data_IF_640377856340
#
_entry.id   IF_640377856340
#
_cell.length_a   1.000
_cell.length_b   1.000
_cell.length_c   1.000
_cell.angle_alpha   90.00
_cell.angle_beta   90.00
_cell.angle_gamma   90.00
#
_symmetry.space_group_name_H-M   'P 1'
#
loop_
_entity.id
_entity.type
_entity.pdbx_description
1 polymer ?
#
# COMPACT_ATOMS: atom_id res chain seq x y z
N UNK A 1 8.46 -15.77 19.28
CA UNK A 1 9.39 -15.74 18.49
C UNK A 1 10.69 -14.93 17.62
N UNK A 2 11.35 -14.95 17.55
CA UNK A 2 12.57 -13.88 17.01
C UNK A 2 12.37 -13.75 15.48
N UNK A 3 11.97 -13.11 14.54
CA UNK A 3 11.72 -13.09 12.84
C UNK A 3 13.51 -13.16 12.59
N UNK A 4 13.21 -14.13 11.49
CA UNK A 4 14.82 -14.55 10.75
C UNK A 4 15.07 -12.99 9.89
N UNK A 5 14.27 -12.00 9.92
CA UNK A 5 15.47 -10.62 9.46
C UNK A 5 14.97 -9.77 10.58
N UNK A 6 16.25 -8.40 9.90
CA UNK A 6 16.13 -7.51 10.55
C UNK A 6 14.82 -6.55 10.12
N UNK A 7 14.49 -5.62 11.06
CA UNK A 7 13.80 -4.75 11.24
C UNK A 7 13.95 -3.76 9.63
N UNK A 8 15.60 -3.38 9.48
CA UNK A 8 16.34 -2.86 8.04
C UNK A 8 15.50 -3.30 6.90
N UNK A 9 15.57 -5.26 6.88
CA UNK A 9 15.55 -5.59 5.99
C UNK A 9 13.49 -5.31 5.44
N UNK A 10 12.63 -5.24 6.87
CA UNK A 10 11.55 -5.31 5.93
C UNK A 10 11.61 -3.77 5.78
N UNK A 11 11.72 -3.13 6.52
CA UNK A 11 12.06 -1.38 5.80
C UNK A 11 12.02 -1.28 4.64
N UNK A 12 13.01 -1.85 4.28
CA UNK A 12 13.68 -2.06 2.72
C UNK A 12 12.86 -2.62 2.08
N UNK A 13 12.14 -3.98 2.39
CA UNK A 13 11.05 -4.39 1.47
C UNK A 13 9.37 -3.62 1.23
N UNK A 14 9.61 -2.80 2.39
CA UNK A 14 8.49 -1.91 2.33
C UNK A 14 8.70 -0.54 1.45
N UNK A 15 10.02 -0.09 1.09
CA UNK A 15 10.71 1.21 0.88
C UNK A 15 10.38 0.45 -1.23
N UNK A 16 11.22 -0.45 -1.16
CA UNK A 16 10.93 -1.57 -2.89
C UNK A 16 9.31 -1.25 -3.20
N UNK A 17 8.21 -1.95 -2.17
CA UNK A 17 7.12 -2.65 -2.56
C UNK A 17 6.27 -0.66 -2.57
N UNK A 18 6.14 0.10 -1.77
CA UNK A 18 6.22 1.52 -2.27
C UNK A 18 6.74 1.91 -3.40
N UNK A 19 7.88 1.63 -3.68
CA UNK A 19 7.56 2.33 -4.89
C UNK A 19 7.65 1.95 -6.29
N UNK A 20 7.30 0.47 -5.81
CA UNK A 20 6.60 -0.29 -7.12
C UNK A 20 5.00 0.17 -7.06
N UNK A 21 4.36 0.30 -5.82
CA UNK A 21 3.48 1.32 -5.83
C UNK A 21 2.82 2.28 -6.46
N UNK A 22 4.14 3.22 -6.22
CA UNK A 22 4.39 4.67 -7.15
C UNK A 22 4.64 4.43 -8.42
N UNK A 23 5.06 3.70 -8.68
CA UNK A 23 5.12 3.95 -10.42
C UNK A 23 4.24 3.11 -10.68
N UNK A 24 3.31 2.36 -10.48
CA UNK A 24 2.15 1.76 -11.18
C UNK A 24 0.87 2.93 -10.81
N UNK A 25 0.69 3.42 -9.46
CA UNK A 25 -0.35 4.73 -9.14
C UNK A 25 0.24 6.07 -10.23
N UNK A 26 1.09 6.21 -10.52
CA UNK A 26 1.72 7.28 -11.38
C UNK A 26 1.63 7.12 -12.47
N UNK A 27 1.66 5.84 -13.28
CA UNK A 27 0.88 5.34 -14.62
C UNK A 27 -0.86 5.63 -14.63
N UNK A 28 -1.12 4.96 -13.66
CA UNK A 28 -2.55 4.70 -13.67
C UNK A 28 -3.05 6.37 -14.16
N UNK A 29 -2.87 7.19 -12.93
CA UNK A 29 -2.94 8.47 -12.51
C UNK A 29 -2.68 9.27 -14.42
N UNK A 30 -1.53 8.93 -14.89
CA UNK A 30 -1.63 9.23 -15.99
C UNK A 30 -2.44 9.32 -17.42
N UNK A 31 -2.44 7.85 -17.26
CA UNK A 31 -3.72 7.25 -18.07
C UNK A 31 -5.13 7.56 -17.96
N UNK A 32 -5.60 8.08 -16.64
CA UNK A 32 -7.01 8.53 -16.25
C UNK A 32 -7.03 9.67 -16.84
N UNK A 33 -5.62 10.64 -16.72
CA UNK A 33 -5.90 11.86 -16.56
C UNK A 33 -5.88 12.40 -18.50
N UNK A 34 -4.84 11.84 -18.92
CA UNK A 34 -4.69 11.75 -20.21
C UNK A 34 -5.92 11.39 -20.98
N UNK A 35 -7.15 10.27 -20.56
CA UNK A 35 -8.16 10.11 -21.35
C UNK A 35 -9.16 10.62 -20.95
N UNK A 36 -9.70 11.28 -19.77
CA UNK A 36 -10.92 11.25 -18.89
C UNK A 36 -10.95 13.13 -19.27
N UNK A 37 -9.80 14.27 -19.09
CA UNK A 37 -9.90 15.44 -19.68
C UNK A 37 -10.14 15.82 -17.90
N UNK A 38 -9.79 15.50 -17.20
CA UNK A 38 -9.48 16.00 -15.76
C UNK A 38 -8.57 16.05 -15.37
N UNK A 39 -8.59 17.56 -14.67
CA UNK A 39 -7.96 18.59 -14.02
C UNK A 39 -7.23 18.70 -12.62
N UNK A 40 -7.36 17.31 -11.45
CA UNK A 40 -7.51 17.22 -10.20
C UNK A 40 -5.98 18.34 -10.09
N UNK A 41 -6.11 19.60 -10.24
CA UNK A 41 -4.80 20.86 -9.52
C UNK A 41 -4.89 19.83 -8.19
N UNK A 42 -5.34 19.49 -7.44
CA UNK A 42 -5.20 18.93 -5.93
C UNK A 42 -4.18 17.60 -6.22
N UNK A 43 -4.41 16.72 -7.11
CA UNK A 43 -3.49 15.52 -7.35
C UNK A 43 -1.70 16.36 -7.67
N UNK A 44 -0.87 16.11 -6.75
CA UNK A 44 0.33 16.96 -7.31
C UNK A 44 1.08 14.86 -7.08
N UNK A 45 2.22 14.98 -8.28
CA UNK A 45 3.06 13.45 -8.42
C UNK A 45 3.33 13.01 -7.38
N UNK A 46 3.71 14.32 -6.04
CA UNK A 46 4.51 14.08 -5.16
C UNK A 46 3.36 13.14 -4.06
N UNK A 47 2.18 13.58 -4.06
CA UNK A 47 1.12 13.34 -2.66
C UNK A 47 1.19 11.75 -3.09
N UNK A 48 0.87 11.60 -4.95
CA UNK A 48 0.76 9.76 -5.03
C UNK A 48 2.19 9.00 -4.51
N UNK A 49 3.04 9.44 -4.54
CA UNK A 49 4.52 9.01 -4.18
C UNK A 49 4.17 8.79 -2.97
N UNK A 50 4.07 9.47 -2.11
CA UNK A 50 4.37 9.89 -0.83
C UNK A 50 3.02 9.03 -0.26
N UNK A 51 1.14 8.60 -1.01
CA UNK A 51 0.58 7.98 -0.69
C UNK A 51 1.03 6.51 -1.22
N UNK A 52 1.62 6.56 -1.93
CA UNK A 52 1.94 4.75 -2.35
C UNK A 52 3.48 4.58 -1.22
N UNK A 53 4.25 5.12 -0.52
CA UNK A 53 5.42 4.60 0.21
C UNK A 53 4.60 4.33 1.59
N UNK A 54 4.18 5.63 2.19
CA UNK A 54 4.09 5.49 3.61
C UNK A 54 3.38 4.18 4.00
N UNK A 55 1.84 4.26 3.39
CA UNK A 55 1.27 3.07 3.72
C UNK A 55 1.91 1.25 3.85
N UNK A 56 2.78 1.66 2.74
CA UNK A 56 4.01 0.42 2.45
C UNK A 56 4.66 0.11 3.18
N UNK A 57 5.48 1.43 3.92
CA UNK A 57 5.97 1.26 4.95
C UNK A 57 5.58 0.58 6.78
N UNK A 58 4.32 1.24 6.80
CA UNK A 58 3.38 0.58 7.66
C UNK A 58 3.18 -0.15 7.68
N UNK A 59 3.12 -0.58 6.46
CA UNK A 59 2.49 -2.51 6.74
C UNK A 59 3.91 -3.06 6.60
N UNK A 60 5.26 -2.65 6.38
CA UNK A 60 6.51 -3.28 7.02
C UNK A 60 6.81 -3.03 8.31
N UNK A 61 6.42 -1.97 8.98
CA UNK A 61 6.28 -1.90 10.27
C UNK A 61 5.50 -2.90 10.96
N UNK A 62 4.52 -3.29 10.78
CA UNK A 62 3.14 -4.03 11.51
C UNK A 62 4.06 -5.59 10.79
N UNK A 63 4.36 -5.58 9.44
CA UNK A 63 4.74 -6.92 9.22
C UNK A 63 5.74 -7.96 10.19
N UNK A 64 6.67 -6.86 10.73
CA UNK A 64 8.03 -6.80 11.46
C UNK A 64 7.67 -7.26 12.79
N UNK A 65 6.53 -6.35 13.56
CA UNK A 65 5.64 -6.63 14.95
C UNK A 65 5.19 -8.03 14.94
N UNK A 66 4.55 -8.08 13.85
CA UNK A 66 3.42 -9.66 13.92
C UNK A 66 4.58 -10.62 13.55
N UNK A 67 5.62 -10.21 13.19
CA UNK A 67 6.97 -11.38 13.07
C UNK A 67 6.91 -11.88 14.67
N UNK A 68 6.91 -11.20 15.33
CA UNK A 68 7.53 -11.50 16.65
C UNK A 68 6.68 -12.11 17.52
N UNK A 69 5.23 -12.05 17.09
CA UNK A 69 3.91 -12.49 18.10
C UNK A 69 3.05 -14.01 17.57
N UNK A 70 3.61 -14.15 16.46
CA UNK A 70 2.95 -15.22 16.03
C UNK A 70 3.55 -15.78 13.92
N UNK A 71 3.69 -17.40 14.07
CA UNK A 71 4.01 -17.64 12.83
C UNK A 71 2.89 -17.41 11.72
N UNK A 72 1.96 -17.14 12.17
CA UNK A 72 0.68 -16.23 10.86
C UNK A 72 0.80 -15.25 10.27
N UNK A 73 2.08 -14.39 10.46
CA UNK A 73 2.05 -12.93 10.72
C UNK A 73 2.07 -12.51 8.86
N UNK A 74 2.37 -13.18 7.91
CA UNK A 74 1.90 -12.93 6.69
C UNK A 74 0.39 -12.82 6.21
N UNK A 75 -0.04 -14.24 7.17
CA UNK A 75 -1.73 -14.08 6.57
C UNK A 75 -2.46 -12.92 7.63
N UNK A 76 -2.05 -13.07 8.91
CA UNK A 76 -2.74 -11.23 9.25
C UNK A 76 -2.25 -10.12 8.73
N UNK A 77 -0.99 -9.90 8.36
CA UNK A 77 -0.59 -8.88 7.24
C UNK A 77 -1.70 -8.98 6.59
N UNK A 78 -1.86 -9.86 5.05
CA UNK A 78 -3.08 -9.83 4.79
C UNK A 78 -4.66 -9.50 4.82
N UNK A 79 -4.90 -10.27 6.03
CA UNK A 79 -5.87 -9.67 6.57
C UNK A 79 -5.88 -8.28 6.45
N UNK A 80 -5.53 -7.97 7.52
CA UNK A 80 -5.03 -6.40 7.98
C UNK A 80 -5.45 -5.54 6.78
N UNK A 81 -4.38 -5.79 5.89
CA UNK A 81 -4.09 -5.12 4.32
C UNK A 81 -5.10 -5.00 3.76
N UNK A 82 -6.16 -6.21 4.03
CA UNK A 82 -7.37 -5.94 2.99
C UNK A 82 -8.06 -5.31 3.50
N UNK A 83 -8.58 -5.39 5.01
CA UNK A 83 -9.73 -4.91 5.96
C UNK A 83 -9.22 -3.27 5.38
N UNK A 84 -8.33 -3.05 6.02
CA UNK A 84 -7.72 -1.52 5.66
C UNK A 84 -8.13 -0.83 3.95
N UNK A 85 -8.08 -1.55 3.11
CA UNK A 85 -8.52 -1.48 1.70
C UNK A 85 -9.67 -1.21 1.79
N UNK A 86 -10.63 -1.98 2.09
CA UNK A 86 -12.08 -2.27 2.53
C UNK A 86 -12.35 -0.81 2.79
N UNK A 87 -12.37 -0.46 3.80
CA UNK A 87 -12.66 0.38 5.22
C UNK A 87 -12.04 1.66 4.22
N UNK A 88 -10.89 1.78 3.34
CA UNK A 88 -10.73 3.36 2.32
C UNK A 88 -11.50 2.96 1.58
N UNK A 89 -11.97 2.22 0.60
CA UNK A 89 -12.80 2.11 -0.66
C UNK A 89 -13.99 1.96 -0.56
N UNK A 90 -14.68 1.45 0.17
CA UNK A 90 -16.37 1.13 0.42
C UNK A 90 -16.89 2.36 0.92
N UNK A 91 -16.45 3.74 1.59
CA UNK A 91 -16.90 4.89 1.08
C UNK A 91 -17.33 5.58 0.16
N UNK A 92 -16.05 5.40 -0.80
CA UNK A 92 -16.26 6.03 -1.99
C UNK A 92 -17.49 4.97 -2.52
N UNK A 93 -17.72 3.70 -2.55
CA UNK A 93 -18.94 3.10 -3.12
C UNK A 93 -20.39 3.51 -2.86
N UNK A 94 -20.17 4.44 -1.56
CA UNK A 94 -21.50 4.79 -1.14
C UNK A 94 -22.09 3.51 -0.17
N UNK A 95 -20.93 2.57 0.64
CA UNK A 95 -21.15 1.60 1.49
C UNK A 95 -20.47 2.14 2.72
N UNK A 96 -21.18 2.33 3.98
CA UNK A 96 -20.69 2.74 4.81
C UNK A 96 -21.04 4.15 5.68
N UNK A 97 -20.26 4.22 7.07
CA UNK A 97 -20.59 6.02 7.48
C UNK A 97 -20.41 6.52 6.37
N UNK A 98 -21.13 8.29 6.64
CA UNK A 98 -20.87 9.11 5.49
C UNK A 98 -19.41 9.79 5.56
N UNK A 99 -19.09 9.61 4.26
CA UNK A 99 -17.30 10.28 4.15
C UNK A 99 -16.98 11.46 5.24
N UNK A 100 -15.82 11.41 5.47
CA UNK A 100 -15.73 12.33 6.72
C UNK A 100 -16.07 13.46 6.13
N UNK A 101 -15.78 14.60 6.73
CA UNK A 101 -16.33 15.90 5.91
C UNK A 101 -15.26 16.47 4.75
N UNK A 102 -14.41 15.93 4.92
CA UNK A 102 -13.12 16.12 4.02
C UNK A 102 -13.19 15.00 2.40
N UNK A 103 -14.01 14.08 2.65
CA UNK A 103 -14.18 13.01 1.81
C UNK A 103 -15.04 13.47 0.85
N UNK A 104 -15.85 14.48 1.23
CA UNK A 104 -17.43 15.05 0.87
C UNK A 104 -16.77 16.67 0.31
N UNK A 105 -15.55 16.91 0.09
CA UNK A 105 -14.75 17.87 -0.27
C UNK A 105 -13.96 17.64 -1.58
N UNK A 106 -14.15 16.64 -1.81
CA UNK A 106 -13.60 15.56 -2.73
C UNK A 106 -14.27 16.06 -4.58
N UNK A 107 -13.14 16.49 -5.37
CA UNK A 107 -14.06 16.41 -6.84
C UNK A 107 -14.79 15.74 -7.06
N UNK A 108 -15.82 15.40 -8.25
CA UNK A 108 -16.27 14.79 -8.56
C UNK A 108 -15.73 14.09 -9.19
N UNK A 109 -15.78 12.43 -9.33
CA UNK A 109 -15.04 11.29 -10.09
C UNK A 109 -13.39 11.29 -9.59
N UNK A 110 -13.03 11.59 -8.15
CA UNK A 110 -11.99 11.75 -7.98
C UNK A 110 -11.80 10.26 -7.37
N UNK A 111 -12.80 9.67 -7.17
CA UNK A 111 -12.75 8.17 -6.42
C UNK A 111 -12.39 6.87 -8.09
N UNK A 112 -12.70 7.74 -9.06
CA UNK A 112 -12.02 7.31 -9.93
C UNK A 112 -10.07 6.43 -10.50
N UNK A 113 -9.64 7.96 -9.36
CA UNK A 113 -8.07 7.57 -9.15
C UNK A 113 -7.89 6.97 -7.75
N UNK A 114 -8.93 7.23 -6.97
CA UNK A 114 -8.14 7.03 -5.69
C UNK A 114 -8.74 5.68 -5.40
N UNK A 115 -9.95 4.62 -5.51
CA UNK A 115 -10.29 3.15 -5.61
C UNK A 115 -8.91 2.47 -6.06
N UNK A 116 -8.63 3.02 -7.25
CA UNK A 116 -7.23 2.17 -7.66
C UNK A 116 -6.14 2.35 -6.77
N UNK A 117 -5.61 3.72 -6.84
CA UNK A 117 -4.22 3.41 -5.79
C UNK A 117 -4.86 2.68 -4.38
N UNK A 118 -5.54 2.52 -3.41
CA UNK A 118 -5.85 2.20 -2.48
C UNK A 118 -5.09 0.51 -3.14
N UNK A 119 -5.96 -0.28 -3.83
CA UNK A 119 -6.13 -1.80 -4.53
C UNK A 119 -4.18 -1.73 -3.98
N UNK A 120 -4.43 -0.70 -5.62
CA UNK A 120 -2.36 -1.50 -6.25
C UNK A 120 -1.85 -1.19 -4.62
N UNK A 121 -1.93 -0.48 -3.45
CA UNK A 121 -1.31 -0.42 -2.29
C UNK A 121 -1.34 -1.65 -1.25
N UNK A 122 -2.47 -2.23 -1.88
CA UNK A 122 -2.95 -3.49 -0.81
C UNK A 122 -2.24 -4.79 -1.70
N UNK A 123 -2.10 -4.99 -2.51
CA UNK A 123 -1.25 -5.56 -3.72
C UNK A 123 0.08 -5.62 -3.50
N UNK A 124 0.19 -4.44 -3.57
CA UNK A 124 2.03 -4.19 -3.39
C UNK A 124 2.27 -4.72 -2.04
N UNK A 125 1.97 -4.82 -0.45
CA UNK A 125 2.06 -4.79 0.74
C UNK A 125 2.00 -6.39 0.90
N UNK A 126 0.66 -6.57 0.30
CA UNK A 126 0.00 -8.67 -0.03
C UNK A 126 1.02 -9.20 -0.70
N UNK A 127 1.62 -9.08 -1.85
CA UNK A 127 2.56 -10.06 -2.48
C UNK A 127 4.19 -9.54 -2.81
N UNK A 128 3.68 -8.05 -3.28
CA UNK A 128 5.65 -7.91 -3.63
C UNK A 128 6.60 -7.95 -1.96
N UNK A 129 5.85 -6.96 -1.11
CA UNK A 129 6.88 -7.15 0.16
C UNK A 129 7.05 -8.73 0.59
N UNK A 130 5.92 -9.79 0.67
CA UNK A 130 6.75 -10.89 1.57
C UNK A 130 7.28 -11.54 0.81
N UNK A 131 7.11 -11.69 -0.42
CA UNK A 131 7.96 -11.54 -1.91
C UNK A 131 9.36 -11.25 -1.65
N UNK A 132 9.88 -10.08 -1.38
CA UNK A 132 10.91 -9.60 -1.51
C UNK A 132 11.36 -10.16 -0.20
N UNK A 133 11.21 -10.16 0.91
CA UNK A 133 11.37 -10.64 2.04
C UNK A 133 11.95 -12.12 1.55
N UNK A 134 11.21 -13.20 1.31
CA UNK A 134 11.57 -14.44 1.52
C UNK A 134 12.53 -14.66 0.38
N UNK A 135 13.36 -13.33 -0.92
CA UNK A 135 14.33 -13.63 -1.29
C UNK A 135 15.34 -12.88 -0.40
N UNK A 136 15.56 -12.11 0.40
CA UNK A 136 16.50 -11.55 1.19
C UNK A 136 17.16 -12.55 2.12
N UNK A 137 16.51 -13.63 2.61
CA UNK A 137 17.60 -14.95 2.91
C UNK A 137 19.24 -14.64 2.80
N UNK A 138 19.68 -14.79 3.49
CA UNK A 138 21.27 -14.92 2.81
C UNK A 138 21.25 -17.01 2.75
N UNK A 139 21.90 -16.82 1.89
CA UNK A 139 22.42 -18.05 1.33
C UNK A 139 23.01 -18.35 2.56
N UNK A 140 23.12 -19.63 3.49
CA UNK A 140 23.99 -19.89 4.36
C UNK A 140 25.20 -20.26 4.06
N UNK A 141 26.51 -19.29 4.19
CA UNK A 141 27.85 -19.45 4.00
C UNK A 141 27.69 -20.79 5.23
N UNK A 142 28.26 -21.68 4.47
CA UNK A 142 28.92 -23.15 5.64
C UNK A 142 30.15 -22.31 5.56
N UNK A 143 30.01 -22.23 7.30
CA UNK A 143 31.84 -22.29 7.75
C UNK A 143 32.42 -23.84 7.60
#
# INVERSE_FOLDING_TARGET
MKPSHSLMQFLRTGLYAGLVAAVLNILIYLVITSIGGYGWAAVILVSILVASLLPNLLAALAYFGLSYVTSKARLLLAIGVTVFVLISVLPHLGIGPAPSPALSMLPEGFDIITVPLHIVFGLTAIFVMPWLLARSSPSIVEE
#
